data_IF_845469180815
#
_entry.id   IF_845469180815
#
_cell.length_a   1.000
_cell.length_b   1.000
_cell.length_c   1.000
_cell.angle_alpha   90.00
_cell.angle_beta   90.00
_cell.angle_gamma   90.00
#
_symmetry.space_group_name_H-M   'P 1'
#
loop_
_entity.id
_entity.type
_entity.pdbx_description
1 polymer ?
#
# COMPACT_ATOMS: atom_id res chain seq x y z
N UNK A 1 -46.43 -23.19 -62.06
CA UNK A 1 -46.11 -22.81 -60.86
C UNK A 1 -45.38 -23.63 -61.01
N UNK A 2 -44.08 -23.68 -59.35
CA UNK A 2 -42.76 -23.74 -59.66
C UNK A 2 -41.70 -24.22 -61.15
N UNK A 3 -41.22 -23.13 -61.24
CA UNK A 3 -39.71 -22.77 -61.58
C UNK A 3 -38.60 -22.12 -60.64
N UNK A 4 -37.98 -23.44 -60.27
CA UNK A 4 -36.24 -22.87 -60.27
C UNK A 4 -36.05 -24.98 -61.12
N UNK A 5 -35.09 -24.91 -61.87
CA UNK A 5 -33.74 -24.67 -61.92
C UNK A 5 -32.47 -24.68 -62.15
N UNK A 6 -31.09 -24.37 -61.47
CA UNK A 6 -29.70 -24.46 -62.17
C UNK A 6 -29.11 -24.02 -63.12
N UNK A 7 -28.12 -23.43 -62.50
CA UNK A 7 -26.99 -22.63 -63.05
C UNK A 7 -26.44 -23.38 -64.34
N UNK A 8 -25.72 -22.65 -64.83
CA UNK A 8 -23.90 -22.59 -65.25
C UNK A 8 -23.46 -21.20 -65.58
N UNK A 9 -22.02 -21.10 -65.20
CA UNK A 9 -20.80 -20.55 -65.75
C UNK A 9 -20.90 -19.55 -66.03
N UNK A 10 -19.72 -18.37 -65.70
CA UNK A 10 -19.22 -18.06 -66.62
C UNK A 10 -18.55 -16.63 -67.60
N UNK A 11 -17.98 -15.71 -67.24
CA UNK A 11 -17.03 -14.99 -67.86
C UNK A 11 -16.32 -13.94 -66.71
N UNK A 12 -15.49 -13.60 -66.26
CA UNK A 12 -14.20 -13.00 -66.34
C UNK A 12 -14.39 -11.30 -66.29
N UNK A 13 -14.45 -10.60 -65.71
CA UNK A 13 -14.22 -8.92 -65.62
C UNK A 13 -13.86 -7.82 -64.15
N UNK A 14 -12.62 -7.83 -64.12
CA UNK A 14 -12.24 -7.01 -63.25
C UNK A 14 -11.99 -7.20 -61.39
N UNK A 15 -10.58 -7.60 -61.80
CA UNK A 15 -10.36 -8.12 -60.51
C UNK A 15 -9.62 -6.65 -60.05
N UNK A 16 -10.25 -5.75 -59.41
CA UNK A 16 -10.31 -4.76 -58.16
C UNK A 16 -10.15 -5.13 -56.73
N UNK A 17 -8.53 -4.98 -56.54
CA UNK A 17 -8.15 -5.50 -55.30
C UNK A 17 -9.06 -4.56 -54.48
N UNK A 18 -10.06 -4.84 -53.71
CA UNK A 18 -10.46 -3.63 -52.98
C UNK A 18 -9.81 -3.89 -51.46
N UNK A 19 -8.86 -3.01 -51.29
CA UNK A 19 -8.35 -3.40 -49.55
C UNK A 19 -9.55 -3.29 -48.80
N UNK A 20 -9.15 -3.85 -48.04
CA UNK A 20 -10.59 -3.89 -46.81
C UNK A 20 -9.89 -2.61 -46.00
N UNK A 21 -10.99 -1.66 -45.64
CA UNK A 21 -10.60 -0.42 -45.00
C UNK A 21 -10.56 -1.02 -43.50
N UNK A 22 -9.05 -0.99 -43.15
CA UNK A 22 -8.97 -0.65 -41.84
C UNK A 22 -9.31 0.05 -40.95
N UNK A 23 -10.17 -0.40 -39.81
CA UNK A 23 -10.56 0.80 -38.96
C UNK A 23 -9.79 0.40 -37.42
N UNK A 24 -9.43 1.45 -37.18
CA UNK A 24 -9.17 1.36 -35.26
C UNK A 24 -10.11 1.90 -34.72
N UNK A 25 -10.34 1.88 -33.34
CA UNK A 25 -10.80 2.79 -32.41
C UNK A 25 -9.62 3.24 -31.05
N UNK A 26 -9.40 4.65 -30.59
CA UNK A 26 -9.13 5.10 -30.12
C UNK A 26 -10.25 4.97 -28.53
N UNK A 27 -9.77 4.35 -27.62
CA UNK A 27 -11.02 4.54 -26.47
C UNK A 27 -9.57 5.18 -25.41
N UNK A 28 -10.27 6.77 -24.81
CA UNK A 28 -9.78 7.62 -23.70
C UNK A 28 -10.52 7.30 -22.56
N UNK A 29 -9.89 6.59 -21.33
CA UNK A 29 -10.57 6.77 -20.08
C UNK A 29 -9.67 7.61 -19.25
N UNK A 30 -9.88 7.28 -18.21
CA UNK A 30 -9.62 8.29 -16.71
C UNK A 30 -9.90 7.07 -15.46
N UNK A 31 -8.38 6.78 -15.80
CA UNK A 31 -8.46 6.30 -13.95
C UNK A 31 -7.81 6.88 -12.97
N UNK A 32 -9.09 6.82 -11.91
CA UNK A 32 -9.11 7.53 -11.19
C UNK A 32 -8.60 7.32 -9.28
N UNK A 33 -7.94 7.93 -8.51
CA UNK A 33 -7.93 8.07 -7.65
C UNK A 33 -7.16 9.48 -6.61
N UNK A 34 -7.76 9.02 -5.19
CA UNK A 34 -7.84 9.86 -4.19
C UNK A 34 -6.61 10.18 -3.47
N UNK A 35 -6.71 11.31 -2.70
CA UNK A 35 -5.51 11.32 -1.46
C UNK A 35 -5.93 12.55 -0.57
N UNK A 36 -5.85 11.96 1.08
CA UNK A 36 -6.06 12.75 1.82
C UNK A 36 -5.26 13.15 2.71
N UNK A 37 -4.92 14.09 2.70
CA UNK A 37 -3.96 15.23 3.29
C UNK A 37 -3.80 16.28 4.64
N UNK A 38 -3.63 15.69 5.38
CA UNK A 38 -3.68 16.52 6.65
C UNK A 38 -2.26 17.58 7.50
N UNK A 39 -2.60 18.54 7.29
CA UNK A 39 -1.37 19.51 8.23
C UNK A 39 -2.10 19.73 9.87
N UNK A 40 -0.95 19.18 10.00
CA UNK A 40 -0.66 19.79 11.52
C UNK A 40 -0.12 20.39 12.08
N UNK A 41 -0.76 21.44 12.76
CA UNK A 41 0.62 22.40 13.07
C UNK A 41 0.23 24.20 12.11
N UNK A 42 -0.63 24.10 11.72
CA UNK A 42 -0.81 25.45 10.34
C UNK A 42 -0.35 26.77 11.14
N UNK A 43 -0.03 26.69 12.51
CA UNK A 43 -0.04 28.20 13.01
C UNK A 43 1.43 28.31 12.67
N UNK A 44 2.56 27.34 12.74
CA UNK A 44 3.59 26.59 12.70
C UNK A 44 4.13 27.20 10.90
N UNK A 45 3.25 26.41 9.82
CA UNK A 45 3.24 26.29 9.01
C UNK A 45 2.90 28.24 8.29
N UNK A 46 2.60 29.16 8.66
CA UNK A 46 2.03 30.13 8.33
C UNK A 46 3.48 31.13 9.20
N UNK A 47 4.21 32.21 7.75
CA UNK A 47 5.42 32.87 7.86
C UNK A 47 6.43 32.03 7.49
N UNK A 48 6.33 31.06 6.89
CA UNK A 48 7.29 30.22 5.90
C UNK A 48 8.10 31.11 4.43
N UNK A 49 7.46 31.90 4.27
CA UNK A 49 7.64 32.68 3.27
C UNK A 49 6.89 32.25 1.86
N UNK A 50 6.51 33.19 0.75
CA UNK A 50 6.30 32.70 -0.49
C UNK A 50 6.86 32.19 -1.10
N UNK A 51 6.35 31.03 -1.66
CA UNK A 51 6.55 30.28 -2.59
C UNK A 51 7.24 28.93 -2.14
N UNK A 52 7.03 29.07 -0.60
CA UNK A 52 7.06 27.51 0.26
C UNK A 52 6.02 27.20 0.85
N UNK A 53 6.60 25.38 0.41
CA UNK A 53 5.00 24.71 0.65
C UNK A 53 5.64 23.55 1.78
N UNK A 54 4.51 22.49 1.59
CA UNK A 54 4.30 22.01 2.58
C UNK A 54 3.72 20.43 1.91
N UNK A 55 4.24 19.49 1.29
CA UNK A 55 4.18 18.52 0.46
C UNK A 55 3.38 17.46 0.93
N UNK A 56 2.18 16.47 0.34
CA UNK A 56 2.02 15.38 1.04
C UNK A 56 2.84 14.39 0.43
N UNK A 57 2.76 13.04 1.41
CA UNK A 57 3.04 11.77 0.53
C UNK A 57 2.97 12.01 -0.64
N UNK A 58 3.70 11.44 -1.68
CA UNK A 58 3.49 10.83 -2.94
C UNK A 58 2.18 9.47 -2.58
N UNK A 59 1.25 9.46 -3.64
CA UNK A 59 0.52 8.61 -4.23
C UNK A 59 0.33 8.17 -5.46
N UNK A 60 -0.41 7.08 -5.77
CA UNK A 60 -0.28 6.32 -6.49
C UNK A 60 -1.41 6.55 -7.87
N UNK A 61 -1.74 6.98 -8.97
CA UNK A 61 -3.34 7.05 -9.54
C UNK A 61 -2.35 6.77 -11.17
N UNK A 62 -2.89 5.77 -12.49
CA UNK A 62 -2.96 5.58 -13.51
C UNK A 62 -1.69 5.10 -13.83
N UNK A 63 -0.59 4.44 -12.63
CA UNK A 63 0.73 4.42 -13.19
C UNK A 63 1.97 5.82 -12.93
N UNK A 64 1.29 6.59 -12.56
CA UNK A 64 2.09 7.64 -12.01
C UNK A 64 2.13 8.39 -10.35
N UNK A 65 2.79 8.54 -9.91
CA UNK A 65 3.37 9.18 -7.88
C UNK A 65 2.80 10.83 -8.19
N UNK A 66 2.15 10.76 -7.36
CA UNK A 66 1.33 12.31 -7.41
C UNK A 66 1.53 12.90 -5.64
N UNK A 67 1.94 14.29 -6.15
CA UNK A 67 2.06 15.07 -4.40
C UNK A 67 1.06 16.21 -4.22
N UNK A 68 0.09 16.24 -3.02
CA UNK A 68 -0.32 17.64 -3.18
C UNK A 68 0.59 19.32 -2.32
N UNK A 69 1.22 19.91 -3.17
CA UNK A 69 1.84 21.23 -2.33
C UNK A 69 1.21 22.49 -2.25
N UNK A 70 1.04 22.38 -0.56
CA UNK A 70 0.25 23.59 0.00
C UNK A 70 0.34 24.15 -0.10
N UNK A 71 0.26 25.60 -0.39
CA UNK A 71 1.64 27.06 -0.01
C UNK A 71 0.71 27.90 1.26
N UNK A 72 1.31 27.60 2.93
CA UNK A 72 0.32 28.68 3.30
C UNK A 72 0.32 30.39 3.45
N UNK A 73 1.93 30.91 2.56
CA UNK A 73 1.64 32.05 2.33
C UNK A 73 1.86 32.54 1.02
N UNK A 74 0.81 31.52 -0.22
CA UNK A 74 0.62 32.19 -1.42
C UNK A 74 2.03 31.40 -2.25
N UNK A 75 1.88 31.17 -3.60
CA UNK A 75 2.59 30.63 -4.33
C UNK A 75 3.51 31.79 -5.07
N UNK A 76 2.93 32.98 -5.17
CA UNK A 76 3.81 33.90 -6.13
C UNK A 76 3.19 35.18 -5.22
N UNK A 77 4.83 36.62 -5.44
CA UNK A 77 5.13 37.10 -4.38
C UNK A 77 3.56 38.80 -4.89
N UNK A 78 3.38 38.46 -6.08
CA UNK A 78 2.09 39.19 -6.52
C UNK A 78 1.05 38.76 -5.63
N UNK A 79 0.72 37.77 -5.30
CA UNK A 79 -0.70 37.49 -4.30
C UNK A 79 -0.29 37.98 -2.55
N UNK A 80 1.12 38.79 -2.07
CA UNK A 80 1.14 39.52 -0.95
C UNK A 80 0.51 38.53 -0.02
N UNK A 81 0.61 37.36 0.34
CA UNK A 81 0.40 36.30 1.22
C UNK A 81 -0.81 36.35 1.81
N UNK A 82 -1.96 36.91 0.85
CA UNK A 82 -3.49 37.13 0.81
C UNK A 82 -4.48 35.68 1.08
N UNK A 83 -3.41 34.75 -0.02
CA UNK A 83 -4.34 33.69 -0.31
C UNK A 83 -3.09 32.46 0.13
N UNK A 84 -3.87 31.39 0.51
CA UNK A 84 -3.41 30.25 0.63
C UNK A 84 -3.38 29.55 -1.00
N UNK A 85 -2.33 29.06 -0.94
CA UNK A 85 -2.33 28.17 -2.37
C UNK A 85 -2.69 26.54 -2.83
N UNK A 86 -2.62 25.96 -3.51
CA UNK A 86 -2.46 24.44 -3.40
C UNK A 86 -2.59 23.63 -4.99
N UNK A 87 -1.71 22.99 -4.56
CA UNK A 87 -1.56 22.59 -6.28
C UNK A 87 -1.34 21.03 -6.12
N UNK A 88 -1.44 20.01 -7.13
CA UNK A 88 -1.40 19.04 -7.78
C UNK A 88 -0.08 18.86 -8.72
N UNK A 89 0.92 18.26 -8.30
CA UNK A 89 2.81 17.90 -8.76
C UNK A 89 2.66 16.60 -9.16
N UNK A 90 3.09 16.45 -10.41
CA UNK A 90 3.86 15.01 -10.84
C UNK A 90 5.40 14.83 -10.03
N UNK A 91 5.64 13.68 -8.85
CA UNK A 91 6.30 13.37 -8.14
C UNK A 91 7.09 12.18 -8.82
N UNK A 92 6.70 11.48 -9.96
CA UNK A 92 7.53 10.68 -10.89
C UNK A 92 7.94 10.67 -12.05
N UNK A 93 8.73 10.05 -12.75
CA UNK A 93 9.08 10.54 -14.00
C UNK A 93 7.77 10.76 -14.88
N UNK A 94 7.96 11.57 -15.96
CA UNK A 94 6.75 11.11 -16.65
C UNK A 94 6.70 12.19 -17.80
N UNK A 95 6.28 12.20 -19.20
CA UNK A 95 6.43 13.61 -20.19
C UNK A 95 4.54 13.29 -20.91
N UNK A 96 4.17 14.82 -20.73
CA UNK A 96 2.71 15.21 -21.37
C UNK A 96 2.08 14.36 -20.67
N UNK A 97 1.66 13.83 -19.43
CA UNK A 97 1.06 13.23 -18.32
C UNK A 97 -0.82 14.32 -18.75
N UNK A 98 -1.33 13.45 -18.92
CA UNK A 98 -2.69 14.16 -19.24
C UNK A 98 -3.58 13.73 -17.90
N UNK A 99 -3.94 14.37 -16.78
CA UNK A 99 -4.83 14.16 -15.78
C UNK A 99 -5.96 15.62 -15.93
N UNK A 100 -6.94 15.27 -15.35
CA UNK A 100 -8.04 15.93 -14.52
C UNK A 100 -7.61 15.99 -12.92
N UNK A 101 -7.97 16.44 -12.45
CA UNK A 101 -8.07 16.78 -11.12
C UNK A 101 -9.45 17.56 -10.17
N UNK A 102 -9.43 16.95 -9.11
CA UNK A 102 -10.44 18.25 -7.97
C UNK A 102 -9.35 18.51 -6.89
N UNK A 103 -9.35 19.60 -6.23
CA UNK A 103 -9.01 19.91 -4.82
C UNK A 103 -10.14 20.51 -4.33
N UNK A 104 -10.44 19.77 -2.57
CA UNK A 104 -10.97 19.55 -1.67
C UNK A 104 -10.73 20.21 -0.85
N UNK A 105 -10.87 21.44 0.04
CA UNK A 105 -10.74 21.59 1.32
C UNK A 105 -12.10 21.29 2.39
N UNK A 106 -11.33 20.41 3.61
CA UNK A 106 -12.54 19.89 3.99
C UNK A 106 -13.12 20.83 5.18
N UNK A 107 -14.06 20.35 5.39
CA UNK A 107 -14.92 21.53 6.38
C UNK A 107 -14.54 20.36 7.70
N UNK A 108 -14.66 21.03 8.96
CA UNK A 108 -14.53 20.20 10.33
C UNK A 108 -15.69 19.99 10.94
N UNK A 109 -16.61 21.29 10.79
CA UNK A 109 -17.60 21.36 11.34
C UNK A 109 -18.77 19.77 11.19
N UNK A 110 -20.27 19.61 11.57
CA UNK A 110 -20.87 18.78 11.12
C UNK A 110 -21.73 18.95 9.99
N UNK A 111 -21.56 20.46 9.67
CA UNK A 111 -22.14 20.99 8.24
C UNK A 111 -21.43 20.34 7.32
N UNK A 112 -20.36 19.83 7.19
CA UNK A 112 -19.71 19.31 5.77
C UNK A 112 -19.87 19.57 4.24
N UNK A 113 -19.42 21.17 4.60
CA UNK A 113 -19.45 22.34 3.53
C UNK A 113 -18.46 22.36 2.84
N UNK A 114 -17.61 21.76 2.07
CA UNK A 114 -16.42 21.71 1.66
C UNK A 114 -16.24 22.18 0.75
N UNK A 115 -15.22 22.86 0.46
CA UNK A 115 -14.41 24.11 -0.60
C UNK A 115 -14.11 23.40 -1.57
N UNK A 116 -14.83 22.91 -2.94
CA UNK A 116 -14.15 22.27 -4.08
C UNK A 116 -13.87 23.05 -5.06
N UNK A 117 -13.15 21.96 -5.81
CA UNK A 117 -12.61 22.79 -7.07
C UNK A 117 -12.16 22.13 -8.14
N UNK A 118 -13.13 20.77 -8.93
CA UNK A 118 -13.06 20.34 -9.89
C UNK A 118 -12.99 20.47 -10.88
N UNK A 119 -12.21 19.29 -11.86
CA UNK A 119 -12.50 19.39 -13.14
C UNK A 119 -12.92 18.22 -14.03
N UNK A 120 -13.69 17.65 -13.29
CA UNK A 120 -14.26 16.34 -13.55
C UNK A 120 -15.29 16.78 -14.48
N UNK A 121 -16.22 17.96 -14.33
CA UNK A 121 -17.65 18.28 -14.37
C UNK A 121 -17.61 19.27 -15.75
N UNK A 122 -16.54 20.02 -16.22
CA UNK A 122 -16.03 21.00 -16.84
C UNK A 122 -16.80 20.47 -18.44
N UNK A 123 -17.62 21.67 -19.01
CA UNK A 123 -17.74 21.66 -20.17
C UNK A 123 -17.20 20.93 -22.01
N UNK A 124 -16.77 20.60 -22.34
CA UNK A 124 -15.87 20.26 -23.60
C UNK A 124 -15.46 21.38 -24.43
N UNK A 125 -15.45 22.51 -23.38
CA UNK A 125 -14.59 23.54 -24.54
C UNK A 125 -12.81 23.74 -23.26
N UNK A 126 -12.81 22.79 -22.43
CA UNK A 126 -11.68 22.96 -21.47
C UNK A 126 -10.77 21.63 -21.11
N UNK A 127 -10.07 20.33 -21.89
CA UNK A 127 -9.65 19.26 -21.20
C UNK A 127 -8.80 19.05 -20.53
N UNK A 128 -8.36 17.68 -21.00
CA UNK A 128 -7.10 17.72 -18.90
C UNK A 128 -6.07 18.47 -19.22
N UNK A 129 -5.47 18.52 -18.28
CA UNK A 129 -4.27 19.04 -18.07
C UNK A 129 -3.33 18.74 -18.39
N UNK A 130 -2.25 19.07 -19.25
CA UNK A 130 -1.00 18.52 -18.87
C UNK A 130 0.24 18.41 -18.30
N UNK A 131 0.64 17.74 -17.54
CA UNK A 131 1.96 17.54 -16.78
C UNK A 131 3.03 17.35 -17.44
N UNK A 132 4.48 17.85 -17.96
CA UNK A 132 5.21 17.70 -18.86
C UNK A 132 6.22 17.10 -18.42
N UNK A 133 6.77 17.13 -17.11
CA UNK A 133 7.99 16.44 -16.10
C UNK A 133 7.60 16.20 -15.38
N UNK A 134 8.53 15.95 -14.30
CA UNK A 134 8.16 15.46 -12.89
C UNK A 134 8.84 16.98 -12.36
N UNK A 135 7.77 17.69 -11.39
CA UNK A 135 7.91 18.74 -10.29
C UNK A 135 6.69 19.72 -11.31
N UNK A 136 6.20 19.23 -12.54
CA UNK A 136 5.40 20.01 -13.30
C UNK A 136 3.61 20.08 -12.58
N UNK A 137 3.23 21.11 -12.03
CA UNK A 137 2.56 21.21 -11.22
C UNK A 137 0.34 21.75 -12.20
N UNK A 138 0.02 21.42 -11.29
CA UNK A 138 -1.62 22.56 -11.88
C UNK A 138 -2.52 22.58 -10.71
N UNK A 139 -3.39 23.65 -10.50
CA UNK A 139 -3.95 24.05 -9.45
C UNK A 139 -4.45 25.56 -9.10
N UNK A 140 -4.42 25.71 -8.15
CA UNK A 140 -5.12 27.70 -7.60
C UNK A 140 -4.10 28.16 -6.95
N UNK A 141 -3.54 29.29 -7.64
CA UNK A 141 -2.61 30.38 -6.79
C UNK A 141 -3.47 31.15 -5.62
N UNK A 142 -4.68 31.01 -6.21
CA UNK A 142 -5.59 32.12 -5.05
C UNK A 142 -6.50 31.28 -4.84
N UNK A 143 -6.33 29.75 -4.17
CA UNK A 143 -7.26 28.65 -3.57
C UNK A 143 -8.54 29.37 -3.13
N UNK A 144 -7.90 29.94 -1.70
CA UNK A 144 -8.56 30.44 -0.39
C UNK A 144 -7.87 31.28 0.13
N UNK A 145 -8.57 32.56 0.72
CA UNK A 145 -8.14 33.73 1.47
C UNK A 145 -7.77 33.12 2.48
N UNK A 146 -6.68 33.83 2.71
CA UNK A 146 -5.68 33.31 4.30
C UNK A 146 -6.86 33.48 5.35
N UNK A 147 -7.31 34.96 5.43
CA UNK A 147 -7.68 35.46 6.54
C UNK A 147 -9.04 35.13 6.56
N UNK A 148 -9.83 34.76 5.82
CA UNK A 148 -11.39 33.86 5.62
C UNK A 148 -10.83 32.33 6.27
N UNK A 149 -9.19 31.79 6.39
CA UNK A 149 -9.37 30.32 6.55
C UNK A 149 -9.40 30.18 7.97
N UNK A 150 -8.44 30.85 8.26
CA UNK A 150 -8.37 31.28 9.68
C UNK A 150 -8.91 31.31 10.69
N UNK A 151 -10.17 32.30 10.45
CA UNK A 151 -11.61 32.15 10.72
C UNK A 151 -12.77 31.51 10.48
N UNK A 152 -12.53 30.43 9.89
CA UNK A 152 -13.42 29.39 9.46
C UNK A 152 -13.23 27.99 9.83
N UNK A 153 -14.45 26.78 9.39
CA UNK A 153 -14.68 25.82 10.14
C UNK A 153 -13.42 24.83 9.09
N UNK A 154 -12.62 25.38 8.23
CA UNK A 154 -11.76 24.52 7.69
C UNK A 154 -10.49 24.27 8.24
N UNK A 155 -10.09 25.37 8.93
CA UNK A 155 -8.95 24.86 10.21
C UNK A 155 -9.58 24.80 11.66
N UNK A 156 -9.31 23.69 12.23
CA UNK A 156 -9.97 23.06 13.56
C UNK A 156 -8.35 22.84 14.22
N UNK A 157 -8.01 22.82 15.73
CA UNK A 157 -7.37 23.17 16.12
C UNK A 157 -5.76 22.43 15.64
N UNK A 158 -5.66 23.64 15.29
CA UNK A 158 -4.62 23.71 14.33
C UNK A 158 -4.40 22.91 13.46
N UNK A 159 -5.43 22.60 12.64
CA UNK A 159 -5.43 20.92 11.39
C UNK A 159 -6.03 21.73 10.38
N UNK A 160 -5.42 21.70 9.24
CA UNK A 160 -6.15 21.56 8.25
C UNK A 160 -6.32 20.39 6.82
N UNK A 161 -7.15 19.94 6.70
CA UNK A 161 -7.54 19.04 5.67
C UNK A 161 -7.51 18.99 4.39
N UNK A 162 -6.99 18.40 3.68
CA UNK A 162 -7.22 18.55 2.32
C UNK A 162 -7.12 16.99 1.17
N UNK A 163 -8.20 17.10 0.69
CA UNK A 163 -8.75 15.82 -0.54
C UNK A 163 -8.01 16.36 -1.83
N UNK A 164 -7.51 15.22 -2.45
CA UNK A 164 -7.09 15.50 -3.85
C UNK A 164 -7.58 14.27 -4.51
N UNK A 165 -8.50 14.29 -5.42
CA UNK A 165 -8.67 13.32 -6.39
C UNK A 165 -8.24 13.70 -7.86
N UNK A 166 -7.52 12.43 -8.18
CA UNK A 166 -6.75 12.54 -9.87
C UNK A 166 -7.51 11.92 -10.80
N UNK A 167 -7.14 11.92 -11.88
CA UNK A 167 -7.97 11.58 -12.96
C UNK A 167 -6.69 11.14 -13.96
N UNK A 168 -6.12 10.53 -14.11
CA UNK A 168 -5.25 10.25 -15.09
C UNK A 168 -5.49 9.68 -16.28
N UNK A 169 -5.37 10.55 -17.36
CA UNK A 169 -6.07 9.95 -19.07
C UNK A 169 -5.34 8.97 -19.59
N UNK A 170 -5.58 7.58 -19.58
CA UNK A 170 -5.08 6.80 -20.15
C UNK A 170 -5.44 6.31 -21.49
N UNK A 171 -4.59 6.45 -22.90
CA UNK A 171 -5.26 6.05 -24.13
C UNK A 171 -5.33 4.65 -24.46
N UNK A 172 -5.30 4.14 -25.17
CA UNK A 172 -6.09 2.85 -25.47
C UNK A 172 -5.80 2.56 -26.83
N UNK A 173 -5.31 2.29 -28.30
CA UNK A 173 -5.57 2.25 -29.54
C UNK A 173 -6.06 0.70 -29.21
N UNK A 174 -7.56 0.29 -29.40
CA UNK A 174 -8.31 -1.03 -29.78
C UNK A 174 -8.16 -1.22 -31.31
N UNK A 175 -7.87 -2.01 -31.70
CA UNK A 175 -8.23 -2.47 -32.96
C UNK A 175 -9.04 -3.31 -32.66
N UNK A 176 -9.95 -3.75 -33.93
CA UNK A 176 -11.27 -4.20 -33.60
C UNK A 176 -11.39 -6.03 -33.24
N UNK A 177 -11.29 -5.67 -31.69
CA UNK A 177 -11.89 -7.28 -31.32
C UNK A 177 -13.49 -7.55 -31.29
N UNK A 178 -13.42 -8.04 -32.84
CA UNK A 178 -14.71 -8.80 -33.29
C UNK A 178 -14.72 -9.85 -31.90
N UNK A 179 -14.04 -10.65 -31.54
CA UNK A 179 -14.31 -11.56 -31.12
C UNK A 179 -13.15 -11.47 -29.35
N UNK A 180 -13.78 -11.14 -28.19
CA UNK A 180 -13.44 -11.92 -27.02
C UNK A 180 -13.85 -13.30 -26.70
N UNK A 181 -12.90 -13.55 -25.90
CA UNK A 181 -13.37 -15.61 -25.84
C UNK A 181 -13.51 -14.93 -24.02
N UNK A 182 -14.37 -15.59 -23.54
CA UNK A 182 -14.08 -15.55 -22.00
C UNK A 182 -12.83 -16.16 -21.25
N UNK A 183 -11.94 -15.92 -20.89
CA UNK A 183 -11.06 -16.50 -20.33
C UNK A 183 -11.63 -17.02 -18.65
N UNK A 184 -11.40 -18.04 -17.91
CA UNK A 184 -12.21 -18.51 -16.73
C UNK A 184 -11.05 -18.32 -16.26
N UNK A 185 -11.38 -17.85 -14.40
CA UNK A 185 -10.76 -17.55 -13.30
C UNK A 185 -9.50 -18.83 -13.18
N UNK A 186 -8.02 -18.78 -12.86
CA UNK A 186 -7.29 -19.78 -12.76
C UNK A 186 -7.68 -20.89 -11.57
N UNK A 187 -7.65 -21.75 -11.74
CA UNK A 187 -8.39 -22.91 -11.06
C UNK A 187 -7.13 -23.58 -10.57
N UNK A 188 -6.11 -23.56 -10.85
CA UNK A 188 -4.83 -24.40 -10.48
C UNK A 188 -5.10 -24.65 -8.68
N UNK A 189 -5.11 -23.49 -7.80
CA UNK A 189 -5.69 -23.62 -6.45
C UNK A 189 -6.72 -25.13 -5.91
N UNK A 190 -7.78 -24.75 -6.97
CA UNK A 190 -9.00 -25.50 -6.69
C UNK A 190 -8.39 -26.96 -7.08
N UNK A 191 -8.08 -27.23 -8.01
CA UNK A 191 -7.73 -28.32 -8.34
C UNK A 191 -6.56 -28.96 -7.54
N UNK A 192 -5.31 -28.23 -7.05
CA UNK A 192 -4.46 -29.02 -5.78
C UNK A 192 -5.15 -29.32 -4.37
N UNK A 193 -6.35 -28.25 -3.97
CA UNK A 193 -6.98 -28.06 -2.52
C UNK A 193 -8.00 -29.27 -2.86
N UNK A 194 -8.13 -30.33 -4.00
CA UNK A 194 -8.86 -30.93 -4.22
C UNK A 194 -8.06 -32.17 -3.91
N UNK A 195 -6.94 -32.42 -4.75
CA UNK A 195 -6.25 -33.15 -3.81
C UNK A 195 -5.34 -33.70 -2.72
N UNK A 196 -5.52 -32.74 -1.70
CA UNK A 196 -5.45 -32.39 -0.41
C UNK A 196 -6.57 -32.86 0.05
N UNK A 197 -8.10 -32.50 -0.01
CA UNK A 197 -9.40 -32.96 0.30
C UNK A 197 -9.85 -34.35 -0.24
N UNK A 198 -9.10 -34.65 -1.43
CA UNK A 198 -9.31 -36.52 -1.63
C UNK A 198 -8.36 -37.32 -0.67
N UNK A 199 -7.19 -36.97 -0.92
CA UNK A 199 -5.80 -37.36 -0.52
C UNK A 199 -5.30 -38.47 -1.52
N UNK A 200 -5.63 -37.99 -3.06
CA UNK A 200 -5.40 -39.06 -3.74
C UNK A 200 -3.96 -38.90 -4.54
N UNK A 201 -3.00 -39.72 -3.81
CA UNK A 201 -1.75 -39.97 -3.80
C UNK A 201 -0.53 -39.54 -3.02
N UNK A 202 -1.30 -38.89 -1.72
CA UNK A 202 -0.61 -38.73 -0.86
C UNK A 202 0.64 -39.91 -0.18
N UNK A 203 1.26 -39.27 0.02
CA UNK A 203 2.92 -40.03 0.31
C UNK A 203 3.81 -39.56 1.54
N UNK A 204 2.86 -38.32 2.47
CA UNK A 204 3.30 -38.35 3.87
C UNK A 204 2.01 -38.02 4.68
N UNK A 205 2.28 -38.47 6.47
CA UNK A 205 1.05 -38.51 6.86
C UNK A 205 1.68 -37.64 8.15
N UNK A 206 1.26 -36.52 8.72
CA UNK A 206 0.78 -35.92 9.71
C UNK A 206 0.53 -35.75 10.76
N UNK A 207 0.95 -35.77 12.07
CA UNK A 207 0.12 -36.53 13.43
C UNK A 207 0.17 -34.92 13.91
N UNK A 208 -1.16 -34.40 14.30
CA UNK A 208 -0.66 -33.10 14.67
C UNK A 208 -1.63 -32.92 16.04
N UNK A 209 -1.50 -33.21 17.13
CA UNK A 209 -2.39 -32.43 18.02
C UNK A 209 -3.28 -33.62 18.26
N UNK A 210 -2.93 -34.88 17.80
CA UNK A 210 -3.81 -36.12 17.79
C UNK A 210 -4.68 -35.85 16.36
N UNK A 211 -4.63 -35.29 15.44
CA UNK A 211 -5.18 -35.81 14.63
C UNK A 211 -4.06 -35.78 13.53
N UNK A 212 -4.80 -36.52 12.04
CA UNK A 212 -4.14 -37.21 11.52
C UNK A 212 -4.25 -36.31 9.87
N UNK A 213 -3.42 -36.11 8.77
CA UNK A 213 -3.25 -35.07 7.71
C UNK A 213 -2.65 -35.71 6.79
N UNK A 214 -3.26 -36.27 5.73
CA UNK A 214 -2.51 -36.70 4.72
C UNK A 214 -2.29 -35.56 3.70
N UNK A 215 -0.49 -35.27 3.21
CA UNK A 215 -0.19 -34.44 1.83
C UNK A 215 0.61 -34.93 1.28
N UNK A 216 1.15 -34.27 0.21
CA UNK A 216 1.92 -34.75 -0.97
C UNK A 216 3.32 -34.11 -0.97
N UNK A 217 4.22 -34.81 -0.37
CA UNK A 217 5.29 -34.34 -0.42
C UNK A 217 6.71 -33.68 -1.71
N UNK A 218 5.77 -33.53 -2.71
CA UNK A 218 6.20 -32.48 -3.81
C UNK A 218 6.07 -31.18 -3.33
N UNK A 219 4.34 -31.09 -3.07
CA UNK A 219 3.71 -30.34 -3.05
C UNK A 219 4.33 -29.17 -1.55
N UNK A 220 4.35 -29.94 -0.49
CA UNK A 220 5.19 -29.56 0.32
C UNK A 220 6.36 -28.57 0.31
N UNK A 221 7.02 -30.12 -0.49
CA UNK A 221 8.92 -29.34 -0.69
C UNK A 221 8.70 -27.99 -1.79
N UNK A 222 8.13 -27.91 -2.30
CA UNK A 222 7.89 -26.82 -3.09
C UNK A 222 7.86 -25.99 -3.27
N UNK A 223 7.07 -25.34 -1.77
CA UNK A 223 5.95 -24.47 -1.09
C UNK A 223 6.90 -23.55 0.10
N UNK A 224 7.60 -24.64 0.73
CA UNK A 224 8.20 -24.79 1.68
C UNK A 224 9.60 -25.28 1.84
N UNK A 225 10.49 -24.54 2.13
CA UNK A 225 11.99 -24.54 2.50
C UNK A 225 12.46 -25.42 3.32
N UNK A 226 11.31 -25.43 4.48
CA UNK A 226 11.75 -26.05 5.69
C UNK A 226 10.90 -27.65 5.41
N UNK A 227 9.41 -27.94 4.87
CA UNK A 227 9.53 -29.13 4.65
C UNK A 227 10.20 -29.76 3.31
N UNK A 228 10.59 -28.53 2.45
CA UNK A 228 11.82 -29.39 1.85
C UNK A 228 12.89 -30.06 2.61
N UNK A 229 13.88 -29.29 3.25
CA UNK A 229 14.80 -29.70 3.97
C UNK A 229 14.78 -30.95 5.01
N UNK A 230 13.00 -31.33 5.78
CA UNK A 230 12.02 -31.95 6.14
C UNK A 230 12.62 -33.32 5.21
N UNK A 231 11.75 -33.29 4.23
CA UNK A 231 11.27 -34.37 3.61
C UNK A 231 12.50 -34.79 2.20
N UNK A 232 13.22 -34.11 2.02
CA UNK A 232 14.36 -34.47 0.85
C UNK A 232 15.46 -34.42 1.62
N UNK A 233 16.30 -33.59 2.92
CA UNK A 233 17.70 -32.97 3.40
C UNK A 233 17.93 -34.61 3.92
N UNK A 234 19.64 -34.38 3.93
CA UNK A 234 20.32 -35.21 4.62
C UNK A 234 19.87 -36.30 5.85
N UNK A 235 19.25 -35.24 6.30
CA UNK A 235 18.88 -35.70 8.07
C UNK A 235 17.47 -36.00 7.44
N UNK A 236 16.55 -36.79 7.00
CA UNK A 236 15.48 -37.27 6.67
C UNK A 236 15.22 -38.50 7.29
N UNK A 237 14.48 -38.57 8.08
CA UNK A 237 13.77 -39.55 8.77
C UNK A 237 13.15 -40.67 6.73
N UNK A 238 14.46 -41.57 6.56
CA UNK A 238 14.29 -42.75 5.65
C UNK A 238 13.25 -43.54 5.74
N UNK A 239 12.68 -44.02 6.70
CA UNK A 239 11.85 -45.36 7.35
C UNK A 239 10.70 -44.66 7.81
N UNK A 240 10.14 -43.10 7.68
CA UNK A 240 8.66 -42.93 8.45
C UNK A 240 8.37 -41.49 7.47
N UNK A 241 7.22 -42.66 6.59
CA UNK A 241 5.82 -41.55 5.86
C UNK A 241 5.18 -40.49 6.76
N UNK A 242 5.46 -40.91 8.47
CA UNK A 242 4.78 -40.07 9.16
C UNK A 242 5.51 -39.40 9.85
N UNK A 243 5.20 -38.30 9.84
CA UNK A 243 5.70 -36.68 10.74
C UNK A 243 4.98 -36.46 11.84
N UNK A 244 5.36 -36.58 13.00
CA UNK A 244 4.68 -35.49 14.42
C UNK A 244 5.31 -34.19 13.93
N UNK A 245 3.86 -32.87 14.67
CA UNK A 245 4.20 -31.57 14.34
C UNK A 245 4.25 -31.49 15.88
N UNK A 246 4.95 -30.99 16.61
CA UNK A 246 4.60 -30.65 17.76
C UNK A 246 5.07 -28.62 17.36
N UNK A 247 3.99 -28.10 18.75
CA UNK A 247 3.60 -26.63 18.70
C UNK A 247 2.94 -26.02 17.68
N UNK A 248 1.96 -26.51 17.37
CA UNK A 248 0.84 -26.30 16.14
C UNK A 248 -0.43 -27.12 16.43
N UNK A 249 -1.58 -26.41 16.48
CA UNK A 249 -2.71 -26.38 16.62
C UNK A 249 -3.08 -27.25 15.35
N UNK A 250 -4.14 -28.26 14.91
CA UNK A 250 -4.47 -28.92 14.33
C UNK A 250 -5.21 -27.51 13.32
N UNK A 251 -6.31 -26.85 13.79
CA UNK A 251 -6.63 -25.94 12.82
C UNK A 251 -5.95 -25.12 12.42
N UNK A 252 -4.38 -24.94 13.19
CA UNK A 252 -3.94 -23.95 12.13
C UNK A 252 -3.02 -24.51 11.77
N UNK A 253 -2.64 -25.54 11.68
CA UNK A 253 -1.46 -26.45 10.67
C UNK A 253 -2.39 -26.90 9.27
N UNK A 254 -4.19 -26.85 9.86
CA UNK A 254 -5.24 -26.89 8.81
C UNK A 254 -5.14 -25.57 7.81
N UNK A 255 -5.41 -24.73 8.34
CA UNK A 255 -4.88 -23.76 7.72
C UNK A 255 -4.23 -23.08 6.75
N UNK A 256 -2.61 -23.76 7.35
CA UNK A 256 -1.29 -24.02 6.63
C UNK A 256 -1.28 -24.49 5.41
N UNK A 257 -1.78 -25.80 5.41
CA UNK A 257 -2.01 -26.72 4.22
C UNK A 257 -2.95 -26.02 3.57
N UNK A 258 -4.32 -25.94 3.76
CA UNK A 258 -5.00 -24.92 2.77
C UNK A 258 -4.37 -23.89 1.74
N UNK A 259 -3.73 -23.34 2.66
CA UNK A 259 -2.33 -21.91 1.85
C UNK A 259 -1.55 -22.85 1.30
N UNK A 260 -0.76 -23.71 1.40
CA UNK A 260 0.21 -24.34 0.69
C UNK A 260 -0.11 -25.19 -0.55
N UNK A 261 -1.46 -25.31 -0.91
CA UNK A 261 -2.34 -25.57 -1.93
C UNK A 261 -3.17 -25.05 -2.88
N UNK A 262 -3.44 -23.73 -2.33
CA UNK A 262 -4.71 -23.05 -2.47
C UNK A 262 -4.09 -21.55 -2.65
N UNK A 263 -2.83 -21.44 -1.87
CA UNK A 263 -2.72 -19.86 -1.89
C UNK A 263 -3.10 -18.95 -1.16
N UNK A 264 -4.07 -19.77 -1.14
CA UNK A 264 -5.30 -18.53 -0.47
C UNK A 264 -5.19 -18.89 1.40
N UNK A 265 -6.01 -17.73 2.11
CA UNK A 265 -6.15 -17.97 3.72
C UNK A 265 -7.84 -18.82 3.40
N UNK A 266 -8.04 -19.74 4.72
CA UNK A 266 -9.62 -19.94 4.28
C UNK A 266 -10.23 -19.19 4.73
N UNK A 267 -11.49 -19.24 4.53
CA UNK A 267 -12.72 -18.70 5.25
C UNK A 267 -12.53 -18.84 6.72
N UNK A 268 -12.13 -17.80 7.75
CA UNK A 268 -12.02 -17.72 8.86
C UNK A 268 -13.51 -17.51 9.85
N UNK A 269 -14.23 -17.84 9.29
CA UNK A 269 -15.97 -18.64 9.48
C UNK A 269 -15.72 -20.16 9.91
N UNK A 270 -14.93 -20.89 9.04
CA UNK A 270 -15.10 -22.18 8.71
C UNK A 270 -13.92 -22.56 10.29
N UNK A 271 -13.39 -21.67 10.80
CA UNK A 271 -11.96 -22.60 11.27
C UNK A 271 -12.31 -22.06 13.25
N UNK A 272 -12.37 -20.68 12.90
CA UNK A 272 -12.37 -19.94 14.17
C UNK A 272 -13.84 -19.90 15.46
N UNK A 273 -15.59 -19.78 14.53
CA UNK A 273 -16.32 -19.23 14.76
C UNK A 273 -16.70 -18.28 14.82
N UNK A 274 -17.88 -16.99 14.43
CA UNK A 274 -18.40 -16.03 14.64
C UNK A 274 -17.57 -14.59 15.36
N UNK A 275 -16.63 -15.21 16.26
CA UNK A 275 -16.03 -14.07 16.85
C UNK A 275 -15.00 -13.18 16.20
N UNK A 276 -14.99 -11.92 15.85
CA UNK A 276 -13.35 -11.18 15.61
C UNK A 276 -12.55 -11.57 16.32
N UNK A 277 -12.54 -12.38 17.70
CA UNK A 277 -11.06 -12.01 18.28
C UNK A 277 -10.64 -13.99 18.24
N UNK A 278 -11.72 -14.76 17.53
CA UNK A 278 -10.76 -16.10 17.16
C UNK A 278 -10.52 -15.80 15.76
N UNK A 279 -10.61 -15.14 15.32
CA UNK A 279 -9.55 -14.75 13.71
C UNK A 279 -8.98 -14.21 13.66
N UNK A 280 -8.30 -12.92 14.86
CA UNK A 280 -7.15 -12.57 15.13
C UNK A 280 -6.17 -13.74 15.93
N UNK A 281 -6.76 -14.53 16.37
CA UNK A 281 -5.81 -15.43 16.97
C UNK A 281 -5.43 -16.48 16.55
N UNK A 282 -6.07 -17.01 15.56
CA UNK A 282 -6.23 -17.79 14.05
C UNK A 282 -4.57 -17.00 13.59
N UNK A 283 -5.23 -15.84 12.99
CA UNK A 283 -3.85 -14.65 12.49
C UNK A 283 -2.48 -14.87 12.86
N UNK A 284 -2.47 -14.70 14.39
CA UNK A 284 -1.72 -14.87 15.61
C UNK A 284 -0.79 -15.98 15.21
N UNK A 285 -1.25 -17.48 15.51
CA UNK A 285 -0.92 -18.83 15.19
C UNK A 285 -0.18 -19.18 13.92
N UNK A 286 -1.46 -18.37 13.05
CA UNK A 286 -0.76 -18.85 11.67
C UNK A 286 0.35 -17.92 11.26
N UNK A 287 0.60 -16.58 11.79
CA UNK A 287 1.80 -16.00 11.57
C UNK A 287 3.03 -16.68 12.01
N UNK A 288 2.94 -17.46 13.16
CA UNK A 288 3.71 -18.14 13.99
C UNK A 288 4.60 -19.27 13.05
N UNK A 289 3.53 -19.94 12.37
CA UNK A 289 3.40 -21.02 11.55
C UNK A 289 4.36 -20.80 10.37
N UNK A 290 3.70 -19.53 9.97
CA UNK A 290 3.95 -18.89 8.34
C UNK A 290 5.54 -18.72 8.56
N UNK A 291 6.10 -18.22 9.99
CA UNK A 291 7.75 -18.11 9.87
C UNK A 291 8.01 -19.20 10.00
N UNK A 292 8.05 -20.34 11.08
CA UNK A 292 8.39 -21.60 11.07
C UNK A 292 8.66 -22.19 9.97
N UNK A 293 8.21 -22.05 9.00
CA UNK A 293 7.83 -23.09 7.77
C UNK A 293 8.59 -22.13 6.44
N UNK A 294 8.74 -20.99 6.79
CA UNK A 294 9.80 -19.76 6.16
C UNK A 294 8.30 -20.18 4.79
N UNK A 295 6.79 -19.94 4.68
CA UNK A 295 5.74 -19.08 4.04
C UNK A 295 5.76 -17.65 4.15
N UNK A 296 6.29 -17.02 3.40
CA UNK A 296 6.95 -15.85 3.12
C UNK A 296 5.00 -15.17 2.49
N UNK A 297 4.91 -15.12 1.36
CA UNK A 297 3.17 -14.94 1.95
C UNK A 297 2.38 -15.08 2.23
N UNK A 298 2.38 -16.22 3.26
CA UNK A 298 1.33 -16.37 4.40
C UNK A 298 1.89 -15.54 5.17
N UNK A 299 2.98 -15.21 5.54
CA UNK A 299 3.23 -14.69 6.64
C UNK A 299 2.89 -12.54 6.81
N UNK A 300 3.19 -12.07 5.20
CA UNK A 300 2.79 -11.29 4.99
C UNK A 300 0.76 -11.12 4.84
N UNK A 301 0.33 -11.77 4.62
CA UNK A 301 -1.08 -12.05 4.74
C UNK A 301 -1.67 -11.98 6.34
N UNK A 302 -0.97 -12.91 7.11
CA UNK A 302 -1.25 -12.42 8.49
C UNK A 302 -0.90 -11.24 8.76
N UNK A 303 0.18 -10.69 8.32
CA UNK A 303 0.60 -9.27 9.01
C UNK A 303 -0.32 -8.22 8.41
N UNK A 304 -0.49 -8.38 7.40
CA UNK A 304 -1.94 -7.15 6.74
C UNK A 304 -3.20 -7.50 7.56
N UNK A 305 -3.37 -8.54 7.76
CA UNK A 305 -5.28 -8.92 8.35
C UNK A 305 -4.81 -8.49 10.40
N UNK A 306 -3.58 -8.68 10.61
CA UNK A 306 -3.51 -8.12 12.38
C UNK A 306 -3.12 -6.95 12.14
N UNK A 307 -2.83 -6.35 11.24
CA UNK A 307 -2.28 -4.50 11.05
C UNK A 307 -4.06 -4.08 10.94
N UNK A 308 -5.31 -4.56 10.81
CA UNK A 308 -6.37 -4.24 10.23
C UNK A 308 -7.11 -4.14 12.19
N UNK A 309 -6.68 -4.57 12.67
CA UNK A 309 -6.91 -5.29 14.32
C UNK A 309 -6.06 -4.37 15.44
N UNK A 310 -5.19 -3.67 14.52
CA UNK A 310 -4.55 -3.00 16.01
C UNK A 310 -4.77 -1.39 16.53
N UNK A 311 -4.59 -1.69 17.80
CA UNK A 311 -5.42 -0.43 18.98
C UNK A 311 -4.44 -0.20 19.59
N UNK A 312 -4.89 1.05 20.54
CA UNK A 312 -4.09 1.47 22.02
C UNK A 312 -3.66 0.11 22.58
N UNK A 313 -4.60 -0.50 22.87
CA UNK A 313 -4.94 -1.83 23.68
C UNK A 313 -3.84 -3.23 23.24
N UNK A 314 -3.77 -3.67 22.03
CA UNK A 314 -3.36 -4.79 21.60
C UNK A 314 -2.19 -4.38 20.78
N UNK A 315 -1.58 -2.65 20.80
CA UNK A 315 -0.12 -2.42 19.77
C UNK A 315 0.81 -3.53 20.52
N UNK A 316 0.98 -3.20 21.91
CA UNK A 316 2.10 -3.53 22.56
C UNK A 316 2.39 -5.20 22.24
N UNK A 317 1.16 -5.61 22.57
CA UNK A 317 1.59 -7.51 22.35
C UNK A 317 1.58 -7.83 20.95
N UNK A 318 1.11 -7.05 20.19
CA UNK A 318 0.92 -7.47 18.22
C UNK A 318 2.54 -6.97 18.33
N UNK A 319 2.84 -5.54 18.52
CA UNK A 319 4.06 -5.46 18.27
C UNK A 319 5.81 -6.24 18.94
N UNK A 320 5.15 -7.21 19.62
CA UNK A 320 6.09 -8.68 20.55
C UNK A 320 5.88 -9.42 19.63
N UNK A 321 4.82 -9.64 19.23
CA UNK A 321 4.52 -10.65 18.33
C UNK A 321 4.93 -10.87 16.97
N UNK A 322 5.05 -9.60 16.16
CA UNK A 322 5.93 -9.30 15.00
C UNK A 322 6.98 -9.09 15.11
N UNK A 323 7.74 -8.89 16.14
CA UNK A 323 9.20 -9.29 16.37
C UNK A 323 9.66 -11.12 16.52
N UNK A 324 9.29 -11.54 17.79
CA UNK A 324 9.23 -12.77 17.66
C UNK A 324 9.07 -13.97 16.31
N UNK A 325 8.35 -13.50 15.05
CA UNK A 325 7.91 -13.79 14.16
C UNK A 325 8.89 -13.12 12.78
N UNK A 326 9.65 -12.53 13.35
CA UNK A 326 10.19 -11.60 12.13
C UNK A 326 9.31 -10.99 10.84
N UNK A 327 7.88 -10.61 11.68
CA UNK A 327 7.25 -9.85 10.60
C UNK A 327 7.07 -8.87 10.48
N UNK A 328 8.47 -8.33 9.60
CA UNK A 328 8.85 -6.89 9.96
C UNK A 328 8.22 -5.65 9.52
N UNK A 329 6.72 -6.06 8.47
CA UNK A 329 5.91 -5.03 8.08
C UNK A 329 4.89 -4.27 9.19
N UNK A 330 4.52 -5.94 10.02
CA UNK A 330 3.95 -5.08 11.03
C UNK A 330 4.22 -4.78 12.23
N UNK A 331 5.49 -5.21 12.07
CA UNK A 331 6.76 -4.51 13.55
C UNK A 331 6.84 -2.77 13.06
N UNK A 332 7.06 -2.72 11.95
CA UNK A 332 7.40 -1.58 11.51
C UNK A 332 5.59 -0.17 11.80
N UNK A 333 4.46 -0.86 11.01
CA UNK A 333 3.37 -0.38 11.30
C UNK A 333 3.09 0.14 13.33
N UNK A 334 3.12 -1.44 13.72
CA UNK A 334 3.26 -1.37 15.14
C UNK A 334 3.73 0.17 15.88
N UNK A 335 5.08 -0.24 15.81
CA UNK A 335 6.26 0.73 16.24
C UNK A 335 5.75 2.19 15.78
N UNK A 336 5.11 2.31 14.53
CA UNK A 336 4.52 3.74 13.45
C UNK A 336 3.50 4.45 14.93
N UNK A 337 2.14 3.66 15.03
CA UNK A 337 1.40 3.48 15.74
C UNK A 337 1.34 3.56 17.07
N UNK A 338 2.38 2.98 17.53
CA UNK A 338 2.73 3.39 19.14
C UNK A 338 3.18 4.71 19.47
N UNK A 339 3.98 4.63 18.87
CA UNK A 339 4.91 6.42 18.98
C UNK A 339 3.76 7.32 18.86
N UNK A 340 2.97 7.62 17.85
CA UNK A 340 2.14 8.43 17.68
C UNK A 340 1.09 8.31 18.55
N UNK A 341 0.73 7.12 19.70
CA UNK A 341 -0.29 7.10 20.41
C UNK A 341 0.30 6.77 21.89
N UNK A 342 1.46 7.51 22.02
CA UNK A 342 2.89 6.83 23.38
C UNK A 342 2.26 6.60 24.78
N UNK A 343 1.55 8.32 24.84
CA UNK A 343 0.73 7.96 26.05
C UNK A 343 -0.11 7.30 26.51
N UNK A 344 -0.97 6.86 25.70
CA UNK A 344 -2.00 5.92 25.84
C UNK A 344 -1.66 4.41 25.89
N UNK A 345 -0.39 3.85 25.37
CA UNK A 345 0.14 2.92 24.87
C UNK A 345 0.86 2.22 26.49
N UNK A 346 1.41 3.39 26.96
CA UNK A 346 2.23 3.23 28.14
C UNK A 346 1.28 3.28 29.39
N UNK A 347 -0.09 2.99 28.82
CA UNK A 347 -0.98 2.78 29.99
C UNK A 347 -1.58 1.64 30.20
N UNK A 348 -1.51 0.72 28.97
CA UNK A 348 -2.28 -0.71 28.75
C UNK A 348 -0.94 -2.08 29.14
N UNK A 349 -2.02 -2.92 29.28
CA UNK A 349 -1.13 -4.09 30.23
C UNK A 349 -0.40 -4.43 29.11
N UNK A 350 -0.85 -4.66 27.92
CA UNK A 350 0.08 -4.81 26.54
C UNK A 350 1.55 -3.92 26.86
N UNK A 351 1.62 -3.23 27.03
CA UNK A 351 2.91 -2.28 27.35
C UNK A 351 3.51 -2.85 28.54
N UNK A 352 2.96 -3.87 29.34
CA UNK A 352 3.83 -4.02 30.65
C UNK A 352 4.62 -5.43 30.12
N UNK A 353 3.74 -5.94 29.49
CA UNK A 353 3.98 -7.31 28.80
C UNK A 353 5.37 -7.15 28.06
N UNK A 354 5.21 -5.99 26.85
CA UNK A 354 6.35 -5.73 26.10
C UNK A 354 7.69 -5.66 26.95
N UNK A 355 7.52 -4.90 27.98
CA UNK A 355 8.54 -4.32 28.93
C UNK A 355 9.58 -5.78 29.39
N UNK A 356 8.76 -6.56 29.79
CA UNK A 356 8.80 -7.65 30.56
C UNK A 356 9.69 -8.31 29.91
N UNK A 357 9.37 -9.11 28.01
CA UNK A 357 9.34 -10.36 27.33
C UNK A 357 10.02 -9.28 26.25
N UNK A 358 10.01 -8.03 25.63
CA UNK A 358 10.92 -7.47 24.75
C UNK A 358 11.24 -6.60 25.04
N UNK A 359 12.45 -5.97 25.90
CA UNK A 359 13.46 -5.03 26.18
C UNK A 359 14.02 -3.88 25.27
N UNK A 360 14.64 -5.04 23.88
CA UNK A 360 14.88 -4.49 23.26
C UNK A 360 14.11 -3.26 22.26
N UNK A 361 12.60 -4.02 22.44
CA UNK A 361 11.18 -3.45 21.29
C UNK A 361 11.17 -1.67 22.16
N UNK A 362 11.25 -1.70 23.43
CA UNK A 362 11.40 0.10 24.26
C UNK A 362 12.32 0.93 23.65
N UNK A 363 13.76 0.43 22.95
CA UNK A 363 15.09 0.96 22.42
C UNK A 363 14.63 1.16 21.02
N UNK A 364 13.67 0.39 20.42
CA UNK A 364 13.26 0.58 19.31
C UNK A 364 12.52 1.64 18.81
N UNK A 365 11.42 1.85 19.60
CA UNK A 365 9.84 2.91 19.63
C UNK A 365 10.32 4.27 20.31
N UNK A 366 11.52 4.36 21.40
CA UNK A 366 12.67 5.33 21.43
C UNK A 366 12.94 5.79 20.98
N UNK A 367 13.40 5.45 19.64
CA UNK A 367 13.83 5.52 18.13
C UNK A 367 12.97 5.90 17.74
N UNK A 368 12.08 5.17 17.21
CA UNK A 368 10.21 5.62 16.58
C UNK A 368 10.20 6.79 16.92
N UNK A 369 9.92 7.27 17.74
CA UNK A 369 9.38 8.70 18.86
C UNK A 369 10.68 9.81 18.88
N UNK A 370 11.60 9.73 18.80
CA UNK A 370 12.94 10.02 18.46
C UNK A 370 13.24 11.12 16.78
N UNK A 371 12.46 10.25 15.80
CA UNK A 371 12.17 10.35 14.89
C UNK A 371 13.82 10.07 14.50
N UNK A 372 14.68 8.87 14.64
CA UNK A 372 15.81 8.19 14.47
C UNK A 372 15.63 7.25 13.14
N UNK A 373 15.36 7.61 11.80
CA UNK A 373 15.23 6.69 10.71
C UNK A 373 16.57 5.78 11.03
N UNK A 374 16.65 4.10 11.36
CA UNK A 374 17.45 3.32 11.12
C UNK A 374 17.13 3.11 9.33
N UNK A 375 18.77 3.78 8.96
CA UNK A 375 19.13 3.38 7.11
C UNK A 375 19.05 2.31 7.33
N UNK A 376 18.75 1.56 6.90
CA UNK A 376 18.87 -0.05 6.69
C UNK A 376 18.84 -0.06 4.99
N UNK A 377 19.96 0.81 4.25
CA UNK A 377 20.85 -0.09 2.96
C UNK A 377 19.45 0.61 2.19
N UNK A 378 19.84 2.20 1.31
CA UNK A 378 20.41 2.48 0.09
C UNK A 378 20.62 3.49 0.48
N UNK A 379 21.87 3.63 -0.32
CA UNK A 379 22.43 5.11 0.09
C UNK A 379 21.90 6.24 -0.31
N UNK A 380 20.80 7.03 0.17
CA UNK A 380 20.72 8.70 -0.60
C UNK A 380 21.34 9.38 0.75
N UNK A 381 21.85 10.56 1.29
CA UNK A 381 22.12 11.17 2.00
C UNK A 381 20.64 12.27 2.59
N UNK A 382 20.58 12.34 3.30
CA UNK A 382 19.62 13.47 3.54
C UNK A 382 20.04 13.99 4.83
N UNK A 383 20.91 14.62 5.32
CA UNK A 383 21.09 15.49 6.12
C UNK A 383 20.38 16.22 6.85
N UNK A 384 19.81 15.84 8.01
CA UNK A 384 18.83 16.80 8.45
C UNK A 384 19.69 17.82 9.23
N UNK A 385 18.90 18.97 9.65
CA UNK A 385 19.72 20.49 10.29
C UNK A 385 19.48 20.60 11.44
N UNK A 386 19.00 19.87 12.07
CA UNK A 386 18.91 20.27 13.28
C UNK A 386 20.56 19.47 14.83
N UNK A 387 21.21 19.95 14.19
CA UNK A 387 22.83 19.93 14.87
C UNK A 387 23.36 21.30 14.53
N UNK A 388 23.19 22.67 14.63
CA UNK A 388 24.02 23.46 14.58
C UNK A 388 23.80 24.35 15.75
N UNK A 389 23.47 23.81 17.20
CA UNK A 389 22.99 25.43 18.12
C UNK A 389 23.81 24.63 19.30
N UNK A 390 25.38 24.68 19.17
CA UNK A 390 25.87 25.09 20.60
C UNK A 390 27.37 25.40 20.60
N UNK A 391 28.33 26.51 20.24
CA UNK A 391 29.48 26.78 20.41
C UNK A 391 29.49 28.52 21.01
N UNK A 392 29.39 28.78 22.23
CA UNK A 392 29.33 30.32 22.35
C UNK A 392 31.32 30.90 22.71
N UNK A 393 31.45 31.88 21.42
CA UNK A 393 32.93 32.14 21.32
C UNK A 393 33.08 33.41 21.85
N UNK A 394 32.96 34.11 22.67
CA UNK A 394 33.61 35.11 22.84
C UNK A 394 34.31 36.22 21.82
N UNK A 395 34.30 37.67 21.92
CA UNK A 395 35.06 38.01 20.88
C UNK A 395 36.63 38.34 21.52
N UNK A 396 37.28 38.28 20.74
CA UNK A 396 38.42 39.09 20.33
C UNK A 396 39.32 38.62 19.13
N UNK A 397 40.15 39.13 17.80
CA UNK A 397 40.48 38.93 17.10
C UNK A 397 42.14 38.84 17.26
N UNK A 398 42.81 38.13 16.42
CA UNK A 398 43.83 38.29 15.71
C UNK A 398 44.37 37.26 15.14
N UNK A 399 44.59 37.47 14.09
CA UNK A 399 45.29 36.69 12.65
C UNK A 399 46.93 36.46 13.38
N UNK A 400 47.30 35.49 13.52
CA UNK A 400 49.00 34.81 12.97
C UNK A 400 48.67 33.39 12.00
N UNK A 401 49.49 33.78 11.12
CA UNK A 401 50.01 32.94 9.93
C UNK A 401 51.01 31.94 10.37
N UNK A 402 51.76 30.92 9.80
CA UNK A 402 52.89 29.90 9.98
C UNK A 402 52.61 28.63 9.12
N UNK A 403 52.44 28.64 8.09
CA UNK A 403 54.01 27.49 7.42
C UNK A 403 54.31 26.43 8.53
N UNK A 404 54.46 25.42 8.31
CA UNK A 404 54.46 24.73 6.95
C UNK A 404 53.80 23.24 6.31
#
# INVERSE_FOLDING_TARGET
MAKTPMALQDSSGGAGAGSTPTRSRCVTETVNGSHHFTINGYSLAKGMGVGKYIASESFTVGGYQWAIYFYPDGKNAEDNSLYVSVFIALASEGTDVRALFELTLLDQSTKQKHKVHSHFDRSLESGPYTLKYRGSMWGYKRFFRRAVLETSDFLKNDTLAITCTVGVVVSSTQGPKLYSIPVPEPDLGQHFGALLDSAEGADVTFEVDGEVFQAHKLVLAARSPVFKAQLYGPLRDRNSDKIEIEDIEAPVFKAMLHFIYRDTLPDTHELAGSSSSASTLMAQHLLAAADRYGLDRLRLLCESKLCEEVSTDTVATTLALAEQHHASQLKAVCLKYAAANLAAVMQSDGFEYLKDSCPSLQSELLRTVAGVDEDVGSGIRNRSVWAQHSDGTDASGRRVRQRT
#
